data_IF_469949180149
#
_entry.id   IF_469949180149
#
_cell.length_a   1.000
_cell.length_b   1.000
_cell.length_c   1.000
_cell.angle_alpha   90.00
_cell.angle_beta   90.00
_cell.angle_gamma   90.00
#
_symmetry.space_group_name_H-M   'P 1'
#
loop_
_entity.id
_entity.type
_entity.pdbx_description
1 polymer ?
#
# COMPACT_ATOMS: atom_id res chain seq x y z
N UNK A 1 -3.95 -0.64 64.39
CA UNK A 1 -2.49 -0.59 63.58
C UNK A 1 -3.23 -1.71 62.53
N UNK A 2 -3.84 -1.13 61.42
CA UNK A 2 -4.62 -1.53 59.68
C UNK A 2 -3.65 -1.21 59.33
N UNK A 3 -3.34 -2.25 58.23
CA UNK A 3 -2.43 -2.47 57.39
C UNK A 3 -2.91 -1.44 56.09
N UNK A 4 -2.27 -0.98 55.58
CA UNK A 4 -2.42 -0.41 53.87
C UNK A 4 -0.89 -0.57 53.07
N UNK A 5 -1.20 -1.56 52.38
CA UNK A 5 -0.71 -2.01 51.13
C UNK A 5 -1.42 -1.82 50.22
N UNK A 6 -0.97 -0.54 49.40
CA UNK A 6 -1.16 -0.46 47.84
C UNK A 6 -0.88 0.02 47.07
N UNK A 7 0.01 -0.18 46.20
CA UNK A 7 0.54 0.36 45.19
C UNK A 7 0.63 -0.63 44.03
N UNK A 8 -0.46 -1.10 43.73
CA UNK A 8 -0.49 -2.42 42.49
C UNK A 8 -0.68 -1.95 41.53
N UNK A 9 0.48 -2.11 40.25
CA UNK A 9 0.16 -2.21 39.00
C UNK A 9 -0.80 -1.21 38.66
N UNK A 10 -0.46 -0.26 38.32
CA UNK A 10 -0.91 0.91 37.33
C UNK A 10 -0.50 0.18 35.61
N UNK A 11 -1.28 -0.58 35.08
CA UNK A 11 -1.63 -1.63 33.87
C UNK A 11 -1.76 -0.10 32.90
N UNK A 12 -1.35 -0.12 31.84
CA UNK A 12 -1.60 1.01 30.73
C UNK A 12 -2.69 0.85 30.37
N UNK A 13 -3.45 1.95 30.14
CA UNK A 13 -5.01 2.32 30.09
C UNK A 13 -4.52 2.26 28.05
N UNK A 14 -4.46 1.23 27.71
CA UNK A 14 -4.69 0.73 26.43
C UNK A 14 -5.92 1.50 25.52
N UNK A 15 -5.91 2.91 25.24
CA UNK A 15 -7.28 3.66 24.93
C UNK A 15 -7.76 2.84 23.55
N UNK A 16 -8.61 2.02 23.81
CA UNK A 16 -9.80 1.70 22.68
C UNK A 16 -10.54 2.85 22.17
N UNK A 17 -10.10 3.39 21.42
CA UNK A 17 -10.99 4.14 20.37
C UNK A 17 -10.79 3.16 19.20
N UNK A 18 -12.29 2.81 19.01
CA UNK A 18 -12.81 1.76 17.62
C UNK A 18 -11.71 2.13 16.83
N UNK A 19 -10.87 1.42 15.52
CA UNK A 19 -10.75 2.07 14.72
C UNK A 19 -11.72 2.79 13.56
N UNK A 20 -11.59 3.73 13.02
CA UNK A 20 -13.40 3.89 11.91
C UNK A 20 -13.00 2.80 11.07
N UNK A 21 -14.29 2.28 11.06
CA UNK A 21 -14.72 1.22 10.03
C UNK A 21 -15.49 1.84 8.56
N UNK A 22 -14.83 1.25 7.99
CA UNK A 22 -14.19 1.68 6.21
C UNK A 22 -16.20 0.99 6.06
N UNK A 23 -16.41 1.91 5.02
CA UNK A 23 -17.79 2.04 4.45
C UNK A 23 -17.84 0.65 3.96
N UNK A 24 -18.94 0.19 3.90
CA UNK A 24 -19.47 -1.26 3.48
C UNK A 24 -19.30 -1.44 1.75
N UNK A 25 -18.47 -1.23 1.42
CA UNK A 25 -18.10 -1.79 -0.04
C UNK A 25 -16.87 -2.95 -0.16
N UNK A 26 -17.28 -4.00 -1.36
CA UNK A 26 -16.41 -5.16 -1.11
C UNK A 26 -15.53 -4.70 -2.00
N UNK A 27 -14.34 -5.17 -1.72
CA UNK A 27 -12.66 -4.72 -2.37
C UNK A 27 -12.80 -5.53 -3.93
N UNK A 28 -12.08 -4.53 -4.92
CA UNK A 28 -11.96 -5.10 -5.95
C UNK A 28 -10.55 -5.00 -6.39
N UNK A 29 -9.96 -5.57 -7.09
CA UNK A 29 -8.71 -6.15 -7.65
C UNK A 29 -8.74 -5.22 -9.01
N UNK A 30 -7.39 -4.77 -9.46
CA UNK A 30 -6.94 -3.85 -10.29
C UNK A 30 -5.75 -4.78 -11.08
N UNK A 31 -6.13 -4.36 -12.75
CA UNK A 31 -4.61 -4.93 -13.27
C UNK A 31 -4.03 -4.05 -13.80
N UNK A 32 -2.56 -4.07 -14.23
CA UNK A 32 -1.46 -3.36 -15.01
C UNK A 32 -1.05 -3.75 -16.28
N UNK A 33 -0.50 -2.81 -17.20
CA UNK A 33 0.38 -3.08 -18.05
C UNK A 33 1.41 -3.01 -18.05
N UNK A 34 2.48 -4.08 -19.00
CA UNK A 34 3.80 -3.85 -19.18
C UNK A 34 4.79 -2.54 -20.43
N UNK A 35 5.80 -2.60 -19.92
CA UNK A 35 6.44 -1.17 -21.09
C UNK A 35 8.02 -1.49 -20.86
N UNK A 36 8.38 -1.40 -22.07
CA UNK A 36 9.78 -1.91 -22.41
C UNK A 36 10.82 -0.64 -22.19
N UNK A 37 11.99 -0.54 -21.76
CA UNK A 37 12.96 0.14 -21.24
C UNK A 37 14.32 0.31 -21.88
N UNK A 38 15.01 1.35 -22.30
CA UNK A 38 16.35 1.18 -22.66
C UNK A 38 17.37 0.88 -21.63
N UNK A 39 18.71 0.18 -22.41
CA UNK A 39 19.55 -0.54 -21.72
C UNK A 39 20.19 -0.11 -20.20
N UNK A 40 20.50 -0.75 -19.37
CA UNK A 40 21.13 -0.33 -17.73
C UNK A 40 22.58 -0.52 -17.84
N UNK A 41 22.94 0.73 -17.15
CA UNK A 41 24.75 1.18 -17.07
C UNK A 41 25.00 0.18 -15.78
N UNK A 42 26.48 -0.31 -16.00
CA UNK A 42 26.56 -1.72 -14.94
C UNK A 42 26.65 -1.37 -13.61
N UNK A 43 26.26 -0.59 -13.26
CA UNK A 43 26.27 0.44 -11.83
C UNK A 43 24.72 0.17 -11.62
N UNK A 44 23.56 0.40 -12.74
CA UNK A 44 22.29 0.03 -12.10
C UNK A 44 21.84 -1.05 -11.63
N UNK A 45 21.32 -0.60 -10.95
CA UNK A 45 20.02 -1.88 -10.07
C UNK A 45 18.77 -2.16 -11.26
N UNK A 46 19.12 -3.33 -11.58
CA UNK A 46 17.78 -3.58 -12.77
C UNK A 46 16.10 -3.32 -11.89
N UNK A 47 15.32 -2.69 -12.99
CA UNK A 47 14.23 -2.14 -12.23
C UNK A 47 12.98 -2.82 -13.19
N UNK A 48 11.63 -3.11 -12.62
CA UNK A 48 10.90 -3.51 -13.14
C UNK A 48 9.79 -2.46 -12.30
N UNK A 49 8.52 -1.59 -13.65
CA UNK A 49 7.69 -1.33 -13.04
C UNK A 49 6.35 -1.53 -12.96
N UNK A 50 5.36 -1.40 -12.49
CA UNK A 50 3.69 -1.62 -13.27
C UNK A 50 2.86 -0.25 -12.78
N UNK A 51 2.31 0.22 -13.92
CA UNK A 51 1.53 1.22 -13.51
C UNK A 51 0.00 1.19 -14.01
N UNK A 52 -1.46 1.54 -13.04
CA UNK A 52 -2.43 1.46 -13.17
C UNK A 52 -3.24 2.67 -13.80
N UNK A 53 -3.79 2.44 -14.83
CA UNK A 53 -4.07 3.23 -15.79
C UNK A 53 -5.82 3.60 -15.52
N UNK A 54 -5.60 4.58 -15.53
CA UNK A 54 -7.12 5.50 -15.05
C UNK A 54 -7.54 6.21 -13.93
N UNK A 55 -8.43 6.55 -13.37
CA UNK A 55 -9.20 7.06 -12.23
C UNK A 55 -9.34 5.79 -10.84
N UNK A 56 -8.97 5.74 -10.07
CA UNK A 56 -9.73 4.67 -8.78
C UNK A 56 -10.74 5.43 -8.13
N UNK A 57 -11.94 4.99 -8.02
CA UNK A 57 -12.93 5.74 -7.05
C UNK A 57 -13.20 4.59 -6.16
N UNK A 58 -13.41 4.68 -4.70
CA UNK A 58 -13.83 4.29 -3.93
C UNK A 58 -14.37 4.57 -2.97
N UNK A 59 -15.73 5.01 -2.71
CA UNK A 59 -16.94 5.71 -2.09
C UNK A 59 -16.21 7.56 -2.70
N UNK A 60 -16.34 8.29 -1.80
CA UNK A 60 -15.72 9.73 -2.18
C UNK A 60 -14.16 10.12 -2.96
N UNK A 61 -13.45 8.78 -2.22
CA UNK A 61 -11.93 9.03 -2.52
C UNK A 61 -11.88 8.30 -3.93
N UNK A 62 -10.80 9.33 -4.41
CA UNK A 62 -9.84 9.19 -5.74
C UNK A 62 -8.44 8.62 -5.57
N UNK A 63 -8.00 7.59 -6.03
CA UNK A 63 -6.60 7.23 -6.34
C UNK A 63 -6.26 7.26 -8.12
N UNK A 64 -5.17 7.96 -8.08
CA UNK A 64 -4.33 7.90 -9.96
C UNK A 64 -2.95 7.71 -9.56
N UNK A 65 -2.32 7.23 -10.85
CA UNK A 65 -1.14 7.67 -10.88
C UNK A 65 -0.16 6.62 -10.44
N UNK A 66 -0.89 5.50 -10.32
CA UNK A 66 -0.61 4.42 -9.18
C UNK A 66 0.82 4.05 -9.66
N UNK A 67 2.05 3.49 -9.73
CA UNK A 67 3.05 2.99 -9.89
C UNK A 67 3.82 2.15 -8.57
N UNK A 68 3.95 1.28 -9.16
CA UNK A 68 4.90 0.01 -8.02
C UNK A 68 6.36 0.11 -9.17
N UNK A 69 6.90 0.29 -8.23
CA UNK A 69 8.36 0.68 -8.47
C UNK A 69 9.48 -0.91 -8.06
N UNK A 70 9.42 -1.83 -8.58
CA UNK A 70 10.83 -2.57 -7.41
C UNK A 70 12.03 -2.97 -8.50
N UNK A 71 13.55 -3.37 -7.75
CA UNK A 71 14.77 -3.08 -7.87
C UNK A 71 15.41 -4.79 -7.98
N UNK A 72 15.59 -5.16 -8.45
CA UNK A 72 16.83 -6.48 -8.59
C UNK A 72 17.39 -6.62 -7.08
N UNK A 73 17.97 -5.75 -6.15
CA UNK A 73 18.38 -5.56 -4.99
C UNK A 73 17.34 -6.12 -3.62
N UNK A 74 16.00 -6.04 -3.91
CA UNK A 74 14.80 -6.46 -3.40
C UNK A 74 14.17 -5.48 -2.66
N UNK A 75 14.34 -4.14 -3.20
CA UNK A 75 13.40 -2.89 -2.80
C UNK A 75 12.44 -2.59 -3.94
N UNK A 76 11.45 -2.13 -3.05
CA UNK A 76 9.93 -1.44 -3.40
C UNK A 76 9.76 -0.51 -3.52
N UNK A 77 8.78 0.62 -4.20
CA UNK A 77 8.01 1.83 -3.92
C UNK A 77 6.89 1.72 -4.60
N UNK A 78 6.07 2.29 -4.26
CA UNK A 78 4.83 2.27 -4.43
C UNK A 78 4.33 4.10 -4.49
N UNK A 79 4.19 4.21 -5.59
CA UNK A 79 3.76 5.89 -5.85
C UNK A 79 2.09 5.89 -6.30
N UNK A 80 1.55 7.16 -5.78
CA UNK A 80 0.51 7.41 -6.27
C UNK A 80 -0.05 8.38 -5.81
N UNK A 81 -1.39 9.40 -6.48
CA UNK A 81 -1.80 10.40 -5.74
C UNK A 81 -3.04 10.07 -5.21
N UNK A 82 -3.64 10.76 -4.00
CA UNK A 82 -5.36 10.28 -3.39
C UNK A 82 -6.09 11.56 -3.39
N UNK A 83 -7.11 11.47 -2.78
CA UNK A 83 -7.71 12.64 -2.63
C UNK A 83 -8.88 11.88 -2.03
N UNK A 84 -9.43 12.94 -1.20
CA UNK A 84 -11.30 12.86 -0.76
C UNK A 84 -12.24 13.88 -0.64
N UNK A 85 -13.23 14.05 -0.85
CA UNK A 85 -14.23 14.97 -0.09
C UNK A 85 -14.06 15.13 0.74
N UNK A 86 -14.11 14.03 1.98
CA UNK A 86 -13.86 14.44 3.26
C UNK A 86 -12.41 14.48 4.01
N UNK A 87 -12.52 15.14 5.01
CA UNK A 87 -11.08 15.13 5.75
C UNK A 87 -10.90 14.05 6.81
N UNK A 88 -9.73 13.93 6.63
CA UNK A 88 -8.59 12.89 7.38
C UNK A 88 -9.52 11.16 7.26
N UNK A 89 -9.91 11.01 5.94
CA UNK A 89 -9.65 9.99 5.05
C UNK A 89 -8.46 9.20 4.94
N UNK A 90 -8.41 7.62 3.91
CA UNK A 90 -6.82 7.22 4.31
C UNK A 90 -7.63 5.94 3.02
N UNK A 91 -6.24 6.07 1.88
CA UNK A 91 -6.30 4.92 1.52
C UNK A 91 -5.49 3.51 2.19
N UNK A 92 -6.29 2.61 1.95
CA UNK A 92 -5.56 1.56 2.91
C UNK A 92 -5.77 -0.22 1.63
N UNK A 93 -4.78 -0.71 1.21
CA UNK A 93 -4.38 -2.01 1.01
C UNK A 93 -4.30 -3.37 1.94
N UNK A 94 -5.71 -3.74 1.95
CA UNK A 94 -5.25 -4.78 3.80
C UNK A 94 -4.56 -5.85 2.49
N UNK A 95 -4.89 -6.10 1.88
CA UNK A 95 -3.98 -7.85 1.09
C UNK A 95 -2.60 -7.11 0.44
N UNK A 96 -2.30 -5.94 0.82
CA UNK A 96 -0.96 -5.51 0.15
C UNK A 96 -0.72 -5.49 -1.05
N UNK A 97 0.00 -5.43 -1.96
CA UNK A 97 0.50 -5.54 -3.51
C UNK A 97 0.98 -6.77 -3.92
N UNK A 98 0.49 -7.58 -4.62
CA UNK A 98 1.15 -8.82 -4.73
C UNK A 98 2.08 -8.84 -6.14
N UNK A 99 3.17 -9.51 -6.52
CA UNK A 99 3.68 -10.29 -7.64
C UNK A 99 3.33 -11.24 -8.00
N UNK A 100 2.95 -11.72 -9.65
CA UNK A 100 2.39 -12.21 -9.95
C UNK A 100 3.46 -12.50 -10.68
N UNK A 101 3.74 -14.10 -11.35
CA UNK A 101 4.50 -14.51 -12.70
C UNK A 101 3.60 -14.41 -13.72
N UNK A 102 4.54 -14.79 -14.81
CA UNK A 102 3.58 -14.68 -16.34
C UNK A 102 2.48 -15.82 -16.53
N UNK A 103 2.19 -16.59 -15.76
CA UNK A 103 0.90 -17.08 -15.58
C UNK A 103 -0.39 -16.77 -14.78
N UNK A 104 0.47 -15.62 -13.80
CA UNK A 104 -0.60 -14.81 -12.76
C UNK A 104 -0.74 -15.79 -11.49
N UNK A 105 0.72 -17.09 -11.02
CA UNK A 105 0.61 -17.02 -9.87
C UNK A 105 1.06 -15.95 -9.20
N UNK A 106 0.31 -15.82 -7.82
CA UNK A 106 1.47 -15.17 -6.90
C UNK A 106 2.61 -15.68 -6.70
N UNK A 107 4.20 -15.05 -6.86
CA UNK A 107 5.00 -15.25 -5.95
C UNK A 107 5.48 -14.04 -4.66
N UNK A 108 4.42 -13.63 -4.24
CA UNK A 108 4.68 -12.67 -2.81
C UNK A 108 3.36 -11.67 -2.84
N UNK A 109 3.49 -11.00 -1.65
CA UNK A 109 2.30 -10.23 -1.55
C UNK A 109 3.49 -9.73 -0.48
N UNK A 110 2.95 -8.18 -0.67
CA UNK A 110 3.15 -6.85 0.96
C UNK A 110 2.65 -7.06 1.77
N UNK A 111 3.23 -6.77 3.03
CA UNK A 111 2.22 -6.51 3.94
C UNK A 111 1.22 -5.37 3.72
N UNK A 112 0.14 -5.15 4.34
CA UNK A 112 -0.95 -4.02 4.47
C UNK A 112 0.06 -2.89 4.51
N UNK A 113 -0.45 -1.64 3.00
CA UNK A 113 -0.25 -0.97 2.97
C UNK A 113 -0.83 0.49 3.37
N UNK A 114 -1.02 1.50 3.97
CA UNK A 114 -1.70 2.58 4.14
C UNK A 114 -1.24 3.70 3.85
N UNK A 115 -2.17 4.89 3.37
CA UNK A 115 -1.91 6.18 2.86
C UNK A 115 -1.59 6.90 3.68
N UNK A 116 -1.26 8.24 3.28
CA UNK A 116 -1.01 9.01 4.18
C UNK A 116 -2.27 9.80 4.28
N UNK A 117 -2.26 10.58 5.70
CA UNK A 117 -4.09 11.33 5.65
C UNK A 117 -4.30 12.12 4.92
N UNK A 118 -5.69 12.29 4.35
CA UNK A 118 -6.05 12.68 3.28
C UNK A 118 -6.79 14.20 3.94
N UNK A 119 -5.57 15.42 4.62
CA UNK A 119 -6.38 16.29 5.63
C UNK A 119 -7.16 17.90 4.97
N UNK A 120 -6.92 17.41 3.63
CA UNK A 120 -7.90 18.81 3.06
C UNK A 120 -8.90 18.29 2.49
N UNK A 121 -10.11 18.71 2.72
CA UNK A 121 -10.96 18.19 1.04
C UNK A 121 -10.55 18.73 -0.29
N UNK A 122 -11.09 17.94 -0.89
CA UNK A 122 -10.59 17.91 -2.26
C UNK A 122 -8.77 18.44 -2.63
N UNK A 123 -7.41 18.15 -1.88
CA UNK A 123 -6.36 18.25 -1.97
C UNK A 123 -5.91 16.93 -2.21
N UNK A 124 -5.01 17.13 -3.29
CA UNK A 124 -4.33 16.35 -3.59
C UNK A 124 -3.21 15.68 -2.25
N UNK A 125 -3.08 14.42 -2.23
CA UNK A 125 -1.65 14.18 -1.00
C UNK A 125 -0.41 12.97 -2.56
N UNK A 126 0.30 12.70 -1.75
CA UNK A 126 1.39 12.29 -2.48
C UNK A 126 1.21 10.89 -1.27
N UNK A 127 1.04 9.35 -1.99
CA UNK A 127 1.79 8.50 -1.57
C UNK A 127 2.94 7.78 -2.25
N UNK A 128 3.63 7.91 -0.93
CA UNK A 128 5.04 7.64 -1.52
C UNK A 128 5.73 6.45 -0.53
N UNK A 129 5.77 5.12 -0.70
CA UNK A 129 5.58 4.43 0.20
C UNK A 129 7.00 3.43 0.00
N UNK A 130 7.81 3.41 0.30
CA UNK A 130 9.16 2.19 0.30
C UNK A 130 8.90 0.65 1.24
N UNK A 131 9.22 -0.20 0.36
CA UNK A 131 8.77 -1.33 1.47
C UNK A 131 9.74 -1.98 0.81
N UNK A 132 10.16 -4.01 1.31
CA UNK A 132 11.10 -4.61 0.52
C UNK A 132 10.07 -5.55 0.08
N UNK A 133 10.88 -6.42 -1.04
CA UNK A 133 10.30 -7.75 -0.80
C UNK A 133 11.73 -8.69 -1.61
N UNK A 134 11.12 -9.90 -1.26
CA UNK A 134 11.93 -11.48 -1.96
C UNK A 134 12.51 -11.04 -3.30
N UNK A 135 13.94 -10.53 -3.10
CA UNK A 135 14.86 -10.34 -4.53
C UNK A 135 14.92 -11.21 -5.47
N UNK A 136 14.47 -13.09 -4.78
CA UNK A 136 15.01 -13.78 -5.62
C UNK A 136 13.29 -14.06 -7.02
N UNK A 137 12.65 -13.13 -6.66
CA UNK A 137 11.24 -12.92 -7.42
C UNK A 137 11.55 -12.59 -8.21
N UNK A 138 12.36 -10.95 -7.97
CA UNK A 138 12.64 -10.27 -9.42
C UNK A 138 12.21 -10.88 -11.11
N UNK A 139 13.55 -11.91 -11.69
CA UNK A 139 13.20 -11.94 -12.76
C UNK A 139 11.96 -12.71 -13.13
N UNK A 140 11.10 -13.60 -12.36
CA UNK A 140 9.99 -14.54 -12.45
C UNK A 140 8.76 -13.18 -12.24
N UNK A 141 8.89 -11.90 -11.43
CA UNK A 141 7.65 -11.10 -11.47
C UNK A 141 7.51 -10.42 -13.10
N UNK A 142 6.03 -10.62 -13.40
CA UNK A 142 5.75 -9.91 -14.66
C UNK A 142 4.44 -9.32 -14.40
N UNK A 143 3.65 -9.52 -13.38
CA UNK A 143 2.36 -8.54 -12.89
C UNK A 143 2.68 -8.14 -11.67
N UNK A 144 1.53 -6.97 -11.63
CA UNK A 144 1.19 -6.75 -10.42
C UNK A 144 -0.48 -6.79 -9.78
N UNK A 145 -0.70 -6.84 -8.40
CA UNK A 145 -2.07 -6.15 -8.09
C UNK A 145 -1.78 -5.74 -6.80
N UNK A 146 -3.10 -4.89 -6.52
CA UNK A 146 -3.58 -4.15 -5.38
C UNK A 146 -4.37 -5.09 -5.00
N UNK A 147 -4.10 -5.75 -3.98
CA UNK A 147 -5.59 -6.29 -3.21
C UNK A 147 -6.26 -6.17 -2.09
N UNK A 148 -7.29 -5.96 -2.07
CA UNK A 148 -8.41 -5.29 -0.88
C UNK A 148 -8.15 -3.58 -0.85
N UNK A 149 -8.08 -3.22 -1.65
CA UNK A 149 -8.17 -1.52 -1.80
C UNK A 149 -9.36 -1.00 -1.17
N UNK A 150 -9.22 0.07 -0.25
CA UNK A 150 -10.11 0.64 0.62
C UNK A 150 -9.85 2.03 0.58
N UNK A 151 -11.04 2.28 0.83
CA UNK A 151 -11.10 4.10 1.33
C UNK A 151 -12.59 4.19 2.13
#
# INVERSE_FOLDING_TARGET
MTIDNDAVNAEPTVDRRPEPACKHIPPVDLLSDVRDHPEPTPFDVAKKWWVWSGVTHIGDCVLQDEMLTIQADGTANFFAHVKSSDDDDRWVFYGGISLLDVHGVVLWTSPKLIGPPMIWEDEWATWDENFAFPAVWFDSAAGARINQAHC
#
